data_IF_117673608464
#
_entry.id   IF_117673608464
#
_cell.length_a   1.000
_cell.length_b   1.000
_cell.length_c   1.000
_cell.angle_alpha   90.00
_cell.angle_beta   90.00
_cell.angle_gamma   90.00
#
_symmetry.space_group_name_H-M   'P 1'
#
loop_
_entity.id
_entity.type
_entity.pdbx_description
1 polymer ?
#
# COMPACT_ATOMS: atom_id res chain seq x y z
N UNK A 1 14.16 3.67 0.65
CA UNK A 1 12.67 2.95 1.07
C UNK A 1 11.94 3.90 1.22
N UNK A 2 10.57 3.57 1.15
CA UNK A 2 9.37 4.27 1.61
C UNK A 2 8.70 3.92 2.60
N UNK A 3 8.55 5.23 3.13
CA UNK A 3 8.01 5.22 4.25
C UNK A 3 6.54 5.73 4.30
N UNK A 4 5.33 5.03 4.91
CA UNK A 4 3.87 5.57 4.41
C UNK A 4 3.40 6.49 5.68
N UNK A 5 3.13 7.75 5.50
CA UNK A 5 1.94 8.57 6.62
C UNK A 5 1.13 7.60 6.95
N UNK A 6 -0.13 7.72 8.14
CA UNK A 6 -0.98 7.18 8.78
C UNK A 6 -2.09 7.44 7.60
N UNK A 7 -2.84 6.44 7.11
CA UNK A 7 -3.44 6.76 6.07
C UNK A 7 -4.91 7.44 6.68
N UNK A 8 -5.24 7.33 7.96
CA UNK A 8 -6.16 8.58 8.99
C UNK A 8 -6.11 9.77 8.24
N UNK A 9 -4.46 10.15 8.41
CA UNK A 9 -4.27 11.57 7.41
C UNK A 9 -4.62 12.01 5.97
N UNK A 10 -4.98 11.03 5.46
CA UNK A 10 -5.13 11.04 3.47
C UNK A 10 -6.14 12.49 3.45
N UNK A 11 -6.83 12.76 3.95
CA UNK A 11 -7.61 14.14 3.81
C UNK A 11 -7.65 15.46 4.96
N UNK A 12 -6.17 15.44 5.29
CA UNK A 12 -5.69 16.39 6.26
C UNK A 12 -4.23 16.85 5.59
N UNK A 13 -4.06 17.90 4.60
CA UNK A 13 -3.03 18.76 4.25
C UNK A 13 -1.72 18.61 5.59
N UNK A 14 -1.88 19.39 6.20
CA UNK A 14 -1.30 19.89 7.56
C UNK A 14 -0.99 18.77 7.99
N UNK A 15 -1.47 17.89 8.32
CA UNK A 15 -1.52 16.96 9.41
C UNK A 15 -0.66 16.03 8.53
N UNK A 16 -0.66 15.55 6.97
CA UNK A 16 0.22 14.97 6.80
C UNK A 16 1.63 15.46 6.25
N UNK A 17 1.58 16.65 6.15
CA UNK A 17 3.20 17.08 6.27
C UNK A 17 3.70 17.26 7.39
N UNK A 18 2.73 17.19 8.41
CA UNK A 18 3.46 17.51 9.63
C UNK A 18 3.80 15.63 10.18
N UNK A 19 3.21 15.00 10.15
CA UNK A 19 3.35 13.24 9.85
C UNK A 19 4.97 12.61 9.07
N UNK A 20 5.14 13.64 7.76
CA UNK A 20 6.06 13.18 7.17
C UNK A 20 7.27 14.73 7.55
N UNK A 21 7.35 15.33 8.30
CA UNK A 21 8.26 15.62 8.37
C UNK A 21 8.71 15.13 9.85
N UNK A 22 7.93 14.75 10.84
CA UNK A 22 8.07 13.53 11.90
C UNK A 22 9.15 12.62 11.40
N UNK A 23 8.66 12.17 10.45
CA UNK A 23 9.40 10.71 10.12
C UNK A 23 10.64 10.64 9.60
N UNK A 24 10.99 11.67 8.78
CA UNK A 24 12.50 12.45 8.28
C UNK A 24 13.39 12.70 9.40
N UNK A 25 12.65 13.46 10.22
CA UNK A 25 13.48 13.59 11.13
C UNK A 25 14.02 12.87 12.50
N UNK A 26 13.35 11.44 12.67
CA UNK A 26 13.27 10.52 12.92
C UNK A 26 14.72 9.57 12.08
N UNK A 27 14.49 9.47 10.60
CA UNK A 27 15.54 9.48 10.10
C UNK A 27 16.88 9.94 9.73
N UNK A 28 16.76 11.57 10.28
CA UNK A 28 18.21 12.12 10.41
C UNK A 28 18.35 11.73 11.87
N UNK A 29 17.68 11.33 12.74
CA UNK A 29 18.24 11.02 14.42
C UNK A 29 18.77 9.72 13.85
N UNK A 30 18.61 8.72 13.54
CA UNK A 30 19.27 7.65 12.67
C UNK A 30 20.38 7.83 11.80
N UNK A 31 20.85 8.58 11.09
CA UNK A 31 22.20 9.23 10.61
C UNK A 31 21.51 8.96 8.84
N UNK A 32 20.56 8.83 8.72
CA UNK A 32 20.04 8.51 7.20
C UNK A 32 19.35 9.89 6.55
N UNK A 33 20.03 9.98 5.41
CA UNK A 33 19.61 11.61 4.44
C UNK A 33 18.47 11.55 3.88
N UNK A 34 17.82 12.25 3.38
CA UNK A 34 16.54 12.40 2.52
C UNK A 34 16.60 11.47 1.20
N UNK A 35 17.87 11.37 0.48
CA UNK A 35 17.88 10.86 -0.78
C UNK A 35 18.00 9.71 -0.31
N UNK A 36 17.79 8.54 0.91
CA UNK A 36 17.61 7.57 1.03
C UNK A 36 15.90 7.41 1.13
N UNK A 37 15.00 8.19 1.64
CA UNK A 37 13.82 7.93 2.11
C UNK A 37 12.62 8.67 1.11
N UNK A 38 11.92 7.69 1.11
CA UNK A 38 10.42 8.27 0.20
C UNK A 38 9.55 8.27 1.19
N UNK A 39 8.96 9.67 1.05
CA UNK A 39 7.70 9.82 2.49
C UNK A 39 6.54 9.25 1.20
N UNK A 40 5.55 8.40 1.76
CA UNK A 40 4.32 7.39 0.88
C UNK A 40 3.01 7.91 1.41
N UNK A 41 2.27 8.03 0.61
CA UNK A 41 1.17 9.68 0.56
C UNK A 41 0.09 8.44 0.06
N UNK A 42 -1.17 8.69 0.42
CA UNK A 42 -2.40 8.63 -0.31
C UNK A 42 -2.16 9.47 -1.57
N UNK A 43 -2.80 9.04 -3.30
CA UNK A 43 -3.31 10.19 -3.87
C UNK A 43 -4.44 10.97 -3.53
N UNK A 44 -4.82 11.03 -2.81
CA UNK A 44 -6.10 12.04 -2.35
C UNK A 44 -5.88 13.56 -2.50
N UNK A 45 -6.48 14.89 -2.69
CA UNK A 45 -6.13 15.88 -3.33
C UNK A 45 -5.59 16.70 -2.07
N UNK A 46 -5.51 15.97 -0.92
CA UNK A 46 -4.99 17.05 0.15
C UNK A 46 -3.69 16.14 0.35
N UNK A 47 -3.39 14.85 -0.04
CA UNK A 47 -2.30 14.26 0.25
C UNK A 47 -1.18 14.67 -1.02
N UNK A 48 -1.93 15.06 -2.21
CA UNK A 48 -0.93 15.75 -3.12
C UNK A 48 -0.73 17.19 -3.39
N UNK A 49 -1.37 17.87 -2.32
CA UNK A 49 -1.20 19.30 -2.04
C UNK A 49 -0.18 19.25 -0.78
N UNK A 50 -0.04 18.14 0.21
CA UNK A 50 1.12 17.72 0.96
C UNK A 50 2.30 17.13 0.10
N UNK A 51 2.57 16.67 -0.43
CA UNK A 51 3.35 16.12 -1.41
C UNK A 51 4.34 16.90 -2.37
N UNK A 52 3.17 18.28 -3.08
CA UNK A 52 3.88 19.36 -3.40
C UNK A 52 4.75 19.97 -2.82
N UNK A 53 4.19 20.58 -1.66
CA UNK A 53 5.20 21.50 -0.50
C UNK A 53 5.83 20.80 -0.19
N UNK A 54 6.50 19.09 0.65
CA UNK A 54 7.24 18.58 0.80
C UNK A 54 8.06 18.41 -0.55
N UNK A 55 7.91 18.50 -1.51
CA UNK A 55 9.18 18.09 -2.62
C UNK A 55 9.67 19.71 -2.94
N UNK A 56 9.28 20.78 -2.62
CA UNK A 56 9.74 21.71 -2.63
C UNK A 56 10.71 21.93 -1.73
N UNK A 57 10.38 21.30 -0.45
CA UNK A 57 11.27 21.35 0.95
C UNK A 57 12.51 20.36 0.53
N UNK A 58 12.50 19.63 -0.72
CA UNK A 58 13.94 18.21 -0.47
C UNK A 58 13.19 17.27 -0.04
N UNK A 59 11.96 17.03 0.77
CA UNK A 59 11.51 15.80 0.95
C UNK A 59 11.07 14.96 0.10
N UNK A 60 11.08 13.86 -0.53
CA UNK A 60 10.43 13.42 -1.57
C UNK A 60 9.95 12.42 -1.68
N UNK A 61 8.28 12.51 -2.04
CA UNK A 61 7.50 11.62 -2.36
C UNK A 61 7.46 10.39 -3.02
N UNK A 62 6.53 9.33 -2.68
CA UNK A 62 5.88 8.58 -3.28
C UNK A 62 4.24 8.29 -3.20
N UNK A 63 3.71 8.54 -4.67
CA UNK A 63 2.08 8.85 -4.02
C UNK A 63 1.53 7.39 -4.32
N UNK A 64 0.73 6.84 -3.06
CA UNK A 64 0.03 5.61 -3.42
C UNK A 64 -1.34 5.43 -3.64
N UNK A 65 -1.87 4.07 -3.42
CA UNK A 65 -3.02 4.30 -3.61
C UNK A 65 -4.00 5.51 -4.93
N UNK A 66 -3.12 5.28 -5.99
CA UNK A 66 -2.96 5.37 -7.03
C UNK A 66 -3.56 4.72 -8.20
N UNK A 67 -4.95 4.90 -8.73
CA UNK A 67 -5.86 4.43 -9.72
C UNK A 67 -6.16 4.83 -11.23
N UNK A 68 -6.38 6.15 -10.78
CA UNK A 68 -7.21 7.33 -11.63
C UNK A 68 -5.80 7.85 -12.48
N UNK A 69 -6.22 8.55 -13.98
CA UNK A 69 -5.46 8.88 -14.63
C UNK A 69 -5.40 10.64 -13.91
N UNK A 70 -6.79 11.15 -13.83
CA UNK A 70 -6.31 12.15 -12.70
C UNK A 70 -5.55 12.58 -11.76
N UNK A 71 -5.57 11.48 -10.86
CA UNK A 71 -4.60 11.10 -9.84
C UNK A 71 -2.66 11.42 -10.34
N UNK A 72 -2.57 10.42 -11.51
CA UNK A 72 -1.59 10.53 -11.83
C UNK A 72 -0.52 11.78 -12.12
N UNK A 73 -1.87 12.51 -12.81
CA UNK A 73 -1.34 14.27 -13.40
C UNK A 73 -1.74 14.77 -12.23
N UNK A 74 -2.30 14.81 -11.84
CA UNK A 74 -1.85 16.10 -10.69
C UNK A 74 -0.64 16.07 -9.77
N UNK A 75 -0.61 14.35 -9.58
CA UNK A 75 0.93 14.27 -8.93
C UNK A 75 2.15 14.82 -9.37
N UNK A 76 1.86 14.79 -10.77
CA UNK A 76 3.17 15.00 -11.83
C UNK A 76 3.38 16.74 -11.56
N UNK A 77 1.80 17.25 -11.75
CA UNK A 77 2.06 18.74 -11.62
C UNK A 77 2.24 19.05 -10.75
N UNK A 78 2.36 18.45 -9.60
CA UNK A 78 2.75 18.47 -8.05
C UNK A 78 3.99 17.93 -7.49
N UNK A 79 4.83 17.98 -8.82
CA UNK A 79 6.38 17.29 -8.50
C UNK A 79 6.60 16.11 -8.18
N UNK A 80 5.73 15.50 -7.78
CA UNK A 80 6.25 14.44 -7.01
C UNK A 80 7.11 13.50 -7.41
N UNK A 81 8.42 13.27 -6.27
CA UNK A 81 9.27 12.15 -7.29
C UNK A 81 8.49 11.11 -8.02
N UNK A 82 8.02 10.03 -7.19
CA UNK A 82 7.20 8.73 -7.60
C UNK A 82 6.32 9.10 -7.66
N UNK A 83 5.03 8.32 -8.42
CA UNK A 83 3.85 7.39 -8.05
C UNK A 83 3.99 5.97 -8.39
N UNK A 84 2.67 5.00 -7.73
CA UNK A 84 3.21 3.47 -7.21
C UNK A 84 1.34 3.53 -8.08
N UNK A 85 1.16 3.89 -9.25
CA UNK A 85 -0.07 2.90 -9.65
C UNK A 85 -0.17 1.25 -9.65
N UNK A 86 -1.49 1.08 -8.86
CA UNK A 86 -1.55 -0.35 -8.51
C UNK A 86 -2.24 -1.44 -9.65
N UNK A 87 -1.52 -2.00 -10.28
CA UNK A 87 -1.92 -2.12 -11.70
C UNK A 87 -2.72 -3.43 -11.52
N UNK A 88 -2.37 -4.67 -10.40
CA UNK A 88 -3.64 -5.99 -10.43
C UNK A 88 -4.69 -5.58 -8.83
N UNK A 89 -4.59 -4.53 -8.55
CA UNK A 89 -6.28 -3.88 -7.72
C UNK A 89 -7.30 -3.22 -8.96
N UNK A 90 -6.51 -2.68 -10.02
CA UNK A 90 -7.29 -1.89 -11.13
C UNK A 90 -8.25 -3.46 -11.35
N UNK A 91 -7.08 -4.29 -12.19
CA UNK A 91 -7.49 -5.78 -12.72
C UNK A 91 -8.69 -6.58 -11.98
N UNK A 92 -8.53 -6.52 -10.72
CA UNK A 92 -9.50 -7.18 -9.11
C UNK A 92 -10.50 -6.26 -9.70
N UNK A 93 -10.85 -5.03 -9.82
CA UNK A 93 -11.91 -4.38 -9.47
C UNK A 93 -12.68 -4.05 -10.73
N UNK A 94 -12.43 -4.72 -12.19
CA UNK A 94 -13.05 -4.71 -13.71
C UNK A 94 -13.48 -6.37 -13.90
N UNK A 95 -12.31 -6.89 -13.07
CA UNK A 95 -12.99 -8.76 -13.40
C UNK A 95 -14.21 -8.68 -12.39
N UNK A 96 -14.46 -8.31 -11.44
CA UNK A 96 -15.73 -8.09 -10.12
C UNK A 96 -16.73 -7.29 -11.02
N UNK A 97 -16.87 -6.07 -11.78
CA UNK A 97 -17.97 -5.53 -12.19
C UNK A 97 -18.25 -6.03 -13.24
N UNK A 98 -17.25 -6.59 -14.32
CA UNK A 98 -17.49 -6.87 -15.77
C UNK A 98 -18.30 -8.51 -15.54
N UNK A 99 -17.67 -9.47 -14.53
CA UNK A 99 -17.94 -10.50 -14.62
C UNK A 99 -16.62 -11.55 -15.47
N UNK A 100 -15.75 -11.19 -15.78
CA UNK A 100 -15.25 -11.61 -16.74
C UNK A 100 -13.94 -12.10 -15.64
N UNK A 101 -13.44 -13.54 -15.97
CA UNK A 101 -12.10 -13.94 -15.00
C UNK A 101 -11.35 -13.85 -15.70
N UNK A 102 -10.56 -13.18 -16.45
CA UNK A 102 -9.54 -13.21 -16.94
C UNK A 102 -9.09 -12.47 -17.49
N UNK A 103 -8.18 -11.44 -18.50
CA UNK A 103 -7.98 -10.17 -19.25
C UNK A 103 -6.33 -10.58 -19.56
N UNK A 104 -6.30 -10.71 -20.86
CA UNK A 104 -4.77 -11.08 -21.95
C UNK A 104 -4.48 -9.85 -21.38
N UNK A 105 -2.80 -10.20 -21.22
CA UNK A 105 -1.74 -9.25 -21.04
C UNK A 105 -1.86 -7.91 -21.64
N UNK A 106 -2.07 -7.54 -23.04
CA UNK A 106 -2.12 -6.30 -23.49
C UNK A 106 -3.66 -5.58 -23.58
N UNK A 107 -5.19 -6.69 -22.82
CA UNK A 107 -5.89 -6.07 -22.85
C UNK A 107 -6.30 -5.24 -21.18
N UNK A 108 -4.83 -6.06 -20.39
CA UNK A 108 -5.52 -5.85 -19.03
C UNK A 108 -5.55 -4.38 -18.61
N UNK A 109 -6.78 -3.91 -17.61
CA UNK A 109 -7.05 -2.52 -17.49
C UNK A 109 -5.74 -1.84 -16.60
N UNK A 110 -5.56 -2.23 -16.39
CA UNK A 110 -4.27 -2.27 -15.19
C UNK A 110 -2.81 -1.94 -15.72
N UNK A 111 -2.66 -2.71 -16.81
CA UNK A 111 -1.84 -2.39 -17.96
C UNK A 111 -1.85 -1.35 -18.97
N UNK A 112 -3.29 -1.39 -19.20
CA UNK A 112 -3.46 0.09 -19.99
C UNK A 112 -3.26 1.47 -19.45
N UNK A 113 -4.06 1.14 -17.90
CA UNK A 113 -3.58 2.38 -17.06
C UNK A 113 -2.63 2.62 -16.95
N UNK A 114 -1.45 1.88 -16.75
CA UNK A 114 -0.49 2.44 -16.43
C UNK A 114 0.52 2.36 -17.70
N UNK A 115 0.59 1.87 -18.73
CA UNK A 115 0.85 2.21 -20.14
C UNK A 115 0.11 4.08 -20.48
N UNK A 116 -0.72 4.20 -20.55
CA UNK A 116 -1.34 5.44 -20.60
C UNK A 116 -0.74 6.99 -20.00
N UNK A 117 -0.41 6.34 -18.27
CA UNK A 117 0.30 7.07 -17.53
C UNK A 117 1.44 7.43 -17.78
N UNK A 118 2.38 6.23 -18.21
CA UNK A 118 3.58 6.35 -18.59
C UNK A 118 3.84 7.14 -19.82
N UNK A 119 3.27 7.02 -21.26
CA UNK A 119 3.14 7.94 -22.09
C UNK A 119 3.10 9.04 -21.77
N UNK A 120 1.92 9.87 -21.34
CA UNK A 120 1.95 10.67 -20.78
C UNK A 120 2.66 11.57 -20.11
N UNK A 121 3.18 10.93 -19.08
CA UNK A 121 4.75 11.58 -18.53
C UNK A 121 5.77 11.87 -19.43
N UNK A 122 6.09 10.78 -20.17
CA UNK A 122 7.52 11.21 -21.39
C UNK A 122 7.09 11.90 -22.27
N UNK A 123 5.88 11.92 -22.80
CA UNK A 123 5.58 12.86 -23.78
C UNK A 123 5.25 13.94 -22.85
N UNK A 124 5.16 14.79 -22.01
CA UNK A 124 5.11 16.34 -21.46
C UNK A 124 6.26 16.23 -20.62
N UNK A 125 7.45 15.62 -20.76
CA UNK A 125 8.43 15.95 -20.18
C UNK A 125 8.08 16.08 -18.57
N UNK A 126 7.13 15.40 -17.78
CA UNK A 126 7.66 15.34 -16.48
C UNK A 126 8.52 14.28 -16.10
N UNK A 127 9.34 14.41 -15.22
CA UNK A 127 10.42 14.07 -13.92
C UNK A 127 9.75 12.88 -13.13
N UNK A 128 8.26 12.99 -12.82
CA UNK A 128 7.98 12.03 -12.10
C UNK A 128 7.81 10.36 -12.67
N UNK A 129 8.73 9.84 -11.73
CA UNK A 129 8.99 8.09 -12.01
C UNK A 129 7.56 7.46 -11.71
N UNK A 130 7.20 6.64 -12.63
CA UNK A 130 6.03 5.70 -12.68
C UNK A 130 6.64 4.17 -12.30
N UNK A 131 6.13 3.47 -11.17
CA UNK A 131 6.09 2.61 -10.21
C UNK A 131 5.49 1.76 -10.69
N UNK A 132 4.94 0.82 -11.61
CA UNK A 132 3.70 -0.14 -11.71
C UNK A 132 3.98 -1.46 -10.58
N UNK A 133 3.17 -1.15 -9.46
CA UNK A 133 2.89 -2.19 -7.82
C UNK A 133 1.70 -2.99 -8.36
N UNK A 134 1.92 -4.02 -7.15
CA UNK A 134 0.46 -4.66 -7.04
C UNK A 134 0.21 -5.51 -7.85
N UNK A 135 1.22 -6.16 -8.50
CA UNK A 135 1.03 -7.52 -9.35
C UNK A 135 0.09 -8.42 -8.93
N UNK A 136 -1.28 -9.10 -10.34
CA UNK A 136 -1.26 -10.80 -10.11
C UNK A 136 -0.45 -12.01 -10.69
N UNK A 137 -0.01 -11.12 -11.73
CA UNK A 137 0.64 -12.80 -12.92
C UNK A 137 1.86 -11.96 -13.21
N UNK A 138 2.36 -12.62 -13.86
CA UNK A 138 3.66 -12.24 -15.21
C UNK A 138 3.29 -11.35 -16.12
N UNK A 139 2.10 -12.02 -16.86
CA UNK A 139 1.57 -11.09 -17.80
C UNK A 139 1.66 -9.47 -17.72
N UNK A 140 1.57 -8.77 -16.58
CA UNK A 140 1.40 -7.26 -16.30
C UNK A 140 2.89 -6.81 -16.05
N UNK A 141 3.91 -7.96 -15.62
CA UNK A 141 5.09 -7.84 -15.40
C UNK A 141 5.59 -7.13 -16.83
N UNK A 142 5.48 -8.21 -17.57
CA UNK A 142 5.99 -8.35 -19.12
C UNK A 142 5.55 -7.18 -20.01
N UNK A 143 4.20 -6.64 -19.81
CA UNK A 143 3.61 -6.05 -20.93
C UNK A 143 4.20 -4.10 -20.20
N UNK A 144 4.54 -4.31 -19.09
CA UNK A 144 5.10 -3.17 -18.76
C UNK A 144 6.66 -3.03 -18.53
N UNK A 145 7.24 -4.11 -19.42
CA UNK A 145 8.25 -4.10 -19.22
C UNK A 145 9.23 -2.81 -20.04
N UNK A 146 10.28 -2.19 -19.59
CA UNK A 146 10.77 -0.36 -20.20
C UNK A 146 9.85 0.53 -18.89
N UNK A 147 9.18 0.26 -18.60
CA UNK A 147 8.28 1.48 -17.56
C UNK A 147 9.81 1.64 -16.36
N UNK A 148 9.63 2.85 -16.23
CA UNK A 148 10.94 3.23 -14.87
C UNK A 148 11.30 2.61 -13.96
N UNK A 149 10.34 2.00 -12.98
CA UNK A 149 10.19 1.28 -12.06
C UNK A 149 9.35 -0.01 -11.81
N UNK A 150 9.37 -1.35 -11.41
CA UNK A 150 8.29 -1.91 -10.96
C UNK A 150 8.61 -2.92 -9.60
N UNK A 151 7.46 -2.76 -8.62
CA UNK A 151 7.61 -3.37 -7.18
C UNK A 151 6.64 -4.63 -7.50
N UNK A 152 7.66 -5.84 -7.69
CA UNK A 152 6.99 -6.95 -7.96
C UNK A 152 7.65 -7.91 -6.60
N UNK A 153 6.66 -8.75 -6.15
CA UNK A 153 6.49 -9.79 -5.29
C UNK A 153 8.00 -10.70 -5.30
N UNK A 154 8.21 -11.23 -3.86
CA UNK A 154 9.34 -11.94 -4.21
C UNK A 154 8.74 -13.73 -5.11
N UNK A 155 7.78 -13.27 -4.62
CA UNK A 155 6.97 -15.34 -5.41
C UNK A 155 7.01 -15.08 -7.11
N UNK A 156 6.50 -13.63 -7.45
CA UNK A 156 6.47 -13.40 -8.99
C UNK A 156 7.92 -13.15 -9.56
N UNK A 157 9.06 -12.66 -9.07
CA UNK A 157 10.56 -12.56 -8.86
C UNK A 157 10.67 -13.76 -9.00
N UNK A 158 10.38 -14.88 -8.11
CA UNK A 158 10.91 -16.40 -8.38
C UNK A 158 10.42 -17.02 -9.85
N UNK A 159 9.22 -16.64 -9.95
CA UNK A 159 8.66 -16.76 -11.37
C UNK A 159 9.63 -16.47 -12.68
N UNK A 160 10.00 -14.90 -12.29
CA UNK A 160 10.40 -14.83 -13.55
C UNK A 160 11.85 -15.00 -13.91
N UNK A 161 12.80 -15.66 -12.56
CA UNK A 161 13.68 -16.07 -12.43
C UNK A 161 13.80 -17.02 -13.73
N UNK A 162 12.80 -17.88 -13.58
CA UNK A 162 13.10 -19.58 -13.85
C UNK A 162 12.32 -19.69 -15.22
N UNK A 163 11.95 -17.85 -15.80
CA UNK A 163 11.28 -17.63 -17.10
C UNK A 163 12.56 -17.99 -18.06
N UNK A 164 12.57 -18.74 -19.55
CA UNK A 164 13.22 -18.31 -20.83
C UNK A 164 12.59 -17.76 -21.46
N UNK A 165 11.34 -16.96 -21.65
CA UNK A 165 10.66 -16.46 -22.41
C UNK A 165 11.33 -15.31 -22.95
N UNK A 166 11.31 -14.63 -23.76
CA UNK A 166 11.87 -13.81 -24.53
C UNK A 166 11.16 -12.44 -24.14
N UNK A 167 11.76 -11.42 -23.88
CA UNK A 167 11.24 -10.41 -23.05
C UNK A 167 12.00 -9.18 -23.81
N UNK A 168 10.61 -8.59 -24.63
CA UNK A 168 10.73 -7.46 -25.71
C UNK A 168 10.32 -6.40 -24.68
N UNK A 169 11.18 -5.31 -25.11
CA UNK A 169 10.96 -3.89 -24.15
C UNK A 169 9.12 -3.32 -24.88
N UNK A 170 8.37 -2.98 -24.00
CA UNK A 170 7.16 -2.54 -24.40
C UNK A 170 6.67 -1.07 -24.68
N UNK A 171 7.26 -0.27 -23.51
CA UNK A 171 7.21 1.18 -22.91
C UNK A 171 8.87 1.45 -23.22
N UNK A 172 8.95 2.47 -24.23
CA UNK A 172 10.15 3.20 -24.08
C UNK A 172 9.96 4.86 -24.14
N UNK A 173 10.41 5.04 -23.09
CA UNK A 173 10.65 6.83 -22.78
C UNK A 173 10.69 7.59 -23.96
N UNK A 174 11.53 7.21 -24.61
CA UNK A 174 12.38 8.05 -25.69
C UNK A 174 11.53 8.42 -26.80
N UNK A 175 10.37 7.30 -27.14
CA UNK A 175 9.31 6.86 -28.50
C UNK A 175 7.96 6.74 -27.45
N UNK A 176 7.27 7.86 -26.64
CA UNK A 176 6.24 7.46 -25.96
C UNK A 176 5.37 7.54 -27.10
N UNK A 177 4.23 6.53 -26.78
CA UNK A 177 3.54 6.15 -27.73
C UNK A 177 1.55 7.23 -27.46
N UNK A 178 1.57 8.12 -29.07
CA UNK A 178 0.30 8.82 -29.04
C UNK A 178 -0.15 9.95 -27.99
N UNK A 179 0.05 11.06 -28.96
CA UNK A 179 -0.08 12.68 -27.97
C UNK A 179 -1.51 12.58 -27.23
N UNK A 180 -1.63 12.74 -26.21
CA UNK A 180 -2.86 13.04 -24.68
C UNK A 180 -2.17 14.32 -25.23
N UNK A 181 -3.24 15.07 -24.84
CA UNK A 181 -3.44 16.80 -25.37
C UNK A 181 -3.05 16.36 -23.67
N UNK A 182 -2.14 17.86 -23.30
CA UNK A 182 -1.84 18.05 -21.77
C UNK A 182 -2.99 18.43 -20.99
N UNK A 183 -3.27 18.13 -19.88
CA UNK A 183 -4.46 18.41 -19.13
C UNK A 183 -3.36 19.47 -17.94
N UNK A 184 -4.62 20.18 -17.47
CA UNK A 184 -4.54 21.11 -15.74
C UNK A 184 -5.27 20.70 -15.20
N UNK A 185 -4.94 20.37 -14.21
CA UNK A 185 -6.14 19.76 -12.80
C UNK A 185 -5.94 20.62 -11.51
N UNK A 186 -6.83 21.59 -11.23
CA UNK A 186 -7.34 21.92 -9.98
C UNK A 186 -8.21 21.33 -9.15
N UNK A 187 -8.75 21.35 -7.62
CA UNK A 187 -9.34 20.80 -7.08
C UNK A 187 -10.73 20.40 -7.54
N UNK A 188 -11.48 21.29 -8.49
CA UNK A 188 -12.49 21.67 -8.69
C UNK A 188 -12.49 20.11 -9.97
N UNK A 189 -11.86 20.29 -11.04
CA UNK A 189 -11.04 19.48 -12.19
C UNK A 189 -10.99 17.97 -11.58
N UNK A 190 -9.99 17.66 -10.04
CA UNK A 190 -9.72 16.54 -9.64
C UNK A 190 -11.02 16.10 -9.52
N UNK A 191 -11.67 16.74 -7.84
CA UNK A 191 -13.15 16.18 -7.89
C UNK A 191 -14.14 15.74 -8.96
N UNK A 192 -14.13 16.17 -10.12
CA UNK A 192 -14.96 15.93 -11.27
C UNK A 192 -14.68 14.77 -11.65
N UNK A 193 -13.51 14.73 -12.28
CA UNK A 193 -12.86 13.33 -12.78
C UNK A 193 -13.19 11.82 -12.07
N UNK A 194 -12.32 12.38 -10.63
CA UNK A 194 -12.32 11.68 -9.80
C UNK A 194 -14.13 11.12 -9.30
N UNK A 195 -15.17 12.12 -9.31
CA UNK A 195 -16.67 11.32 -9.61
C UNK A 195 -16.71 10.56 -10.56
N UNK A 196 -16.18 10.83 -11.99
CA UNK A 196 -16.53 10.30 -13.24
C UNK A 196 -16.11 8.77 -13.21
N UNK A 197 -14.66 8.88 -12.94
CA UNK A 197 -13.94 7.42 -12.68
C UNK A 197 -14.15 6.41 -11.47
N UNK A 198 -15.55 5.90 -11.47
CA UNK A 198 -15.98 5.06 -9.97
C UNK A 198 -15.40 4.01 -9.57
N UNK A 199 -14.33 3.18 -10.66
CA UNK A 199 -13.16 2.24 -10.12
C UNK A 199 -12.22 2.79 -9.58
N UNK A 200 -11.59 3.98 -9.85
CA UNK A 200 -10.67 4.99 -9.07
C UNK A 200 -11.13 5.27 -7.92
N UNK A 201 -12.16 6.03 -7.68
CA UNK A 201 -13.15 6.46 -6.36
C UNK A 201 -12.98 5.48 -5.56
N UNK A 202 -13.83 4.36 -5.65
CA UNK A 202 -14.18 3.03 -4.76
C UNK A 202 -13.06 2.76 -4.44
N UNK A 203 -11.57 2.11 -5.22
CA UNK A 203 -10.56 1.65 -5.08
C UNK A 203 -9.45 2.40 -3.53
N UNK A 204 -9.77 4.21 -3.99
CA UNK A 204 -9.08 4.89 -3.03
C UNK A 204 -9.84 4.97 -2.04
N UNK A 205 -10.89 5.18 -1.99
CA UNK A 205 -11.85 4.71 -0.34
C UNK A 205 -11.51 3.34 0.47
N UNK A 206 -11.39 2.36 -0.45
CA UNK A 206 -11.22 0.94 0.19
C UNK A 206 -9.45 0.70 0.39
N UNK A 207 -8.82 1.64 0.09
CA UNK A 207 -7.50 1.07 0.20
C UNK A 207 -7.46 1.86 1.09
N UNK A 208 -7.85 3.46 1.24
CA UNK A 208 -7.48 3.80 2.88
C UNK A 208 -8.56 3.31 3.46
N UNK A 209 -9.11 2.89 3.66
CA UNK A 209 -9.80 2.21 4.88
C UNK A 209 -9.11 1.31 5.55
N UNK A 210 -9.07 0.38 4.24
CA UNK A 210 -8.12 -0.95 4.89
C UNK A 210 -6.72 -0.79 5.66
N UNK A 211 -5.90 0.33 4.63
CA UNK A 211 -4.55 0.62 5.32
C UNK A 211 -4.65 1.48 6.77
N UNK A 212 -6.09 2.16 7.27
CA UNK A 212 -6.43 2.59 8.54
C UNK A 212 -6.86 1.57 9.69
N UNK A 213 -7.89 0.67 9.17
CA UNK A 213 -7.60 -0.39 9.79
C UNK A 213 -6.17 -1.22 10.27
N UNK A 214 -5.35 -1.34 9.62
CA UNK A 214 -4.32 -2.17 9.16
C UNK A 214 -3.03 -1.51 10.73
N UNK A 215 -3.23 -0.35 10.56
CA UNK A 215 -2.73 0.40 11.00
C UNK A 215 -2.74 0.65 12.85
N UNK A 216 -4.61 0.14 12.75
CA UNK A 216 -5.14 0.57 14.26
C UNK A 216 -4.31 -0.74 15.12
N UNK A 217 -4.85 -2.35 14.23
CA UNK A 217 -4.27 -3.51 14.15
C UNK A 217 -3.06 -3.74 14.62
N UNK A 218 -1.74 -2.62 14.10
CA UNK A 218 -0.20 -2.55 14.43
C UNK A 218 -0.11 -1.85 16.13
N UNK A 219 -0.93 -0.37 16.30
CA UNK A 219 -0.54 -0.14 17.18
C UNK A 219 -1.32 -0.92 18.39
N UNK A 220 -2.79 -1.40 18.58
CA UNK A 220 -3.16 -2.32 19.49
C UNK A 220 -1.91 -3.47 20.05
N UNK A 221 -1.66 -4.38 18.71
CA UNK A 221 -0.24 -5.33 18.66
C UNK A 221 1.17 -5.04 19.51
N UNK A 222 1.37 -3.44 19.79
CA UNK A 222 2.10 -2.62 20.09
C UNK A 222 2.21 -2.21 21.40
N UNK A 223 0.72 -1.93 21.58
CA UNK A 223 -0.06 -1.37 23.20
C UNK A 223 0.46 -2.14 23.68
N UNK A 224 -0.20 -3.90 23.49
CA UNK A 224 -0.31 -5.15 24.08
C UNK A 224 1.48 -5.61 24.36
N UNK A 225 2.08 -5.51 23.49
CA UNK A 225 3.88 -6.44 23.53
C UNK A 225 4.26 -5.03 24.45
N UNK A 226 4.24 -3.80 24.31
CA UNK A 226 4.58 -2.91 25.34
C UNK A 226 3.91 -3.19 26.70
N UNK A 227 2.76 -2.97 27.23
CA UNK A 227 2.18 -3.49 28.48
C UNK A 227 2.72 -5.07 29.11
N UNK A 228 3.07 -6.24 27.84
CA UNK A 228 3.68 -7.23 28.50
C UNK A 228 5.30 -7.12 29.14
N UNK A 229 5.92 -6.39 28.32
CA UNK A 229 6.87 -5.99 28.55
C UNK A 229 6.93 -5.13 29.88
N UNK A 230 6.33 -4.02 30.33
CA UNK A 230 5.87 -3.43 31.56
C UNK A 230 5.39 -4.23 32.78
N UNK A 231 4.96 -5.30 32.56
CA UNK A 231 4.67 -6.58 33.89
C UNK A 231 3.55 -5.65 34.49
N UNK A 232 2.83 -6.50 34.43
CA UNK A 232 2.14 -7.34 34.92
C UNK A 232 -0.07 -6.84 35.22
N UNK A 233 0.05 -5.59 35.36
CA UNK A 233 -1.47 -4.85 35.60
C UNK A 233 -2.52 -4.98 34.06
N UNK A 234 -2.00 -4.46 33.50
CA UNK A 234 -2.02 -4.25 31.80
C UNK A 234 -2.94 -5.85 31.41
N UNK A 235 -1.78 -6.37 31.48
CA UNK A 235 -2.11 -7.93 31.21
C UNK A 235 -3.44 -8.60 30.91
N UNK A 236 -4.58 -8.29 31.57
CA UNK A 236 -5.70 -8.65 31.50
C UNK A 236 -6.85 -7.99 30.50
N UNK A 237 -6.50 -7.17 30.36
CA UNK A 237 -6.64 -5.67 29.51
C UNK A 237 -6.27 -6.18 27.89
N UNK A 238 -5.04 -6.31 28.11
CA UNK A 238 -4.62 -6.50 27.08
C UNK A 238 -4.79 -7.81 26.20
N UNK A 239 -4.59 -8.88 26.65
CA UNK A 239 -5.21 -10.37 26.52
C UNK A 239 -6.85 -10.45 25.65
N UNK A 240 -8.14 -9.62 26.19
CA UNK A 240 -9.34 -9.08 26.00
C UNK A 240 -9.02 -8.59 24.81
N UNK A 241 -8.31 -7.55 24.13
CA UNK A 241 -7.95 -6.82 22.99
C UNK A 241 -7.62 -7.47 21.89
N UNK A 242 -6.24 -8.61 22.29
CA UNK A 242 -5.68 -9.35 21.19
C UNK A 242 -7.16 -10.45 20.82
N UNK A 243 -8.09 -11.00 21.92
CA UNK A 243 -9.05 -11.47 21.65
C UNK A 243 -9.21 -11.05 20.14
N UNK A 244 -10.38 -10.03 20.95
CA UNK A 244 -11.39 -9.64 19.73
C UNK A 244 -10.81 -8.80 18.72
N UNK A 245 -9.04 -8.77 18.25
CA UNK A 245 -8.73 -8.75 17.29
C UNK A 245 -8.57 -9.64 16.14
N UNK A 246 -8.66 -10.59 16.97
CA UNK A 246 -8.37 -11.95 15.84
C UNK A 246 -9.72 -13.14 15.69
N UNK A 247 -10.74 -12.70 16.56
CA UNK A 247 -12.20 -13.41 16.53
C UNK A 247 -12.91 -12.32 14.97
N UNK A 248 -12.60 -12.88 14.26
CA UNK A 248 -13.25 -12.44 13.17
C UNK A 248 -14.35 -12.15 12.99
N UNK A 249 -14.71 -13.13 13.18
CA UNK A 249 -16.29 -13.66 12.49
C UNK A 249 -17.21 -13.83 14.09
N UNK A 250 -16.28 -13.23 15.40
CA UNK A 250 -17.46 -13.13 16.10
C UNK A 250 -18.20 -14.39 17.07
N UNK A 251 -17.52 -15.29 16.81
CA UNK A 251 -17.68 -16.68 17.12
C UNK A 251 -17.59 -17.12 18.81
N UNK A 252 -16.71 -16.13 18.92
CA UNK A 252 -16.20 -16.22 20.65
C UNK A 252 -14.97 -17.35 20.65
N UNK A 253 -14.17 -18.04 19.71
CA UNK A 253 -13.20 -18.31 19.52
C UNK A 253 -12.30 -17.91 18.22
N UNK A 254 -10.84 -17.70 18.38
CA UNK A 254 -10.12 -17.75 17.39
C UNK A 254 -9.47 -18.84 16.64
N UNK A 255 -9.72 -19.27 15.56
CA UNK A 255 -9.12 -20.51 14.30
C UNK A 255 -7.68 -20.23 13.69
N UNK A 256 -7.24 -20.62 13.71
CA UNK A 256 -5.68 -20.79 13.02
C UNK A 256 -5.83 -19.72 11.85
N UNK A 257 -6.53 -19.81 11.35
CA UNK A 257 -7.32 -19.09 9.71
C UNK A 257 -7.52 -17.63 10.18
N UNK A 258 -7.25 -17.25 11.09
CA UNK A 258 -8.13 -15.84 12.20
C UNK A 258 -6.75 -15.01 12.90
N UNK A 259 -5.95 -16.25 12.72
CA UNK A 259 -4.61 -15.84 13.65
C UNK A 259 -3.61 -15.20 12.80
N UNK A 260 -3.29 -14.00 13.65
CA UNK A 260 -2.80 -12.83 13.02
C UNK A 260 -1.24 -12.66 13.53
N UNK A 261 -0.97 -13.91 14.29
CA UNK A 261 0.28 -13.79 14.86
C UNK A 261 1.37 -15.14 14.42
N UNK A 262 2.01 -15.31 14.79
CA UNK A 262 2.99 -16.71 14.34
C UNK A 262 2.15 -17.99 14.88
N UNK A 263 2.32 -19.07 14.03
CA UNK A 263 1.86 -20.35 14.30
C UNK A 263 2.86 -20.91 15.52
N UNK A 264 3.80 -20.53 16.08
CA UNK A 264 4.59 -21.29 17.16
C UNK A 264 3.73 -20.44 18.20
N UNK A 265 3.23 -19.02 18.17
CA UNK A 265 2.87 -18.76 19.35
C UNK A 265 1.43 -19.27 19.56
N UNK A 266 0.68 -19.10 18.15
CA UNK A 266 -0.83 -20.21 18.31
C UNK A 266 -0.73 -21.19 19.02
N UNK A 267 0.06 -22.25 18.57
CA UNK A 267 0.60 -23.58 19.18
C UNK A 267 1.01 -23.62 20.95
N UNK A 268 1.31 -22.54 21.07
CA UNK A 268 2.17 -22.22 23.04
C UNK A 268 0.89 -21.35 23.46
N UNK A 269 -0.43 -21.40 22.76
CA UNK A 269 -1.25 -20.59 23.86
C UNK A 269 -2.89 -22.20 23.29
N UNK A 270 -2.99 -22.44 22.41
CA UNK A 270 -3.54 -23.60 22.14
C UNK A 270 -2.60 -25.29 22.96
N UNK A 271 -3.55 -24.52 24.56
CA UNK A 271 -2.71 -25.19 25.78
C UNK A 271 -3.52 -27.28 25.48
N UNK A 272 -4.38 -27.20 25.02
CA UNK A 272 -5.67 -28.54 24.63
C UNK A 272 -5.03 -29.18 23.53
N UNK A 273 -4.55 -28.28 22.70
CA UNK A 273 -4.69 -28.78 21.45
C UNK A 273 -6.16 -29.09 20.44
N UNK A 274 -6.61 -27.93 20.64
CA UNK A 274 -7.80 -28.29 20.44
C UNK A 274 -8.15 -27.51 18.76
N UNK A 275 -6.75 -26.24 18.02
CA UNK A 275 -7.15 -26.02 16.84
C UNK A 275 -7.83 -24.35 17.37
N UNK A 276 -8.03 -24.54 18.37
CA UNK A 276 -8.62 -22.98 18.59
C UNK A 276 -8.23 -22.98 19.94
N UNK A 277 -8.04 -21.10 20.11
CA UNK A 277 -8.03 -20.34 20.95
C UNK A 277 -9.40 -19.78 21.59
N UNK A 278 -9.97 -20.14 22.84
CA UNK A 278 -10.60 -19.16 24.01
C UNK A 278 -10.15 -18.17 24.92
N UNK A 279 -10.93 -17.29 25.17
CA UNK A 279 -10.48 -16.16 26.09
C UNK A 279 -9.75 -16.45 26.94
N UNK A 280 -9.76 -17.76 27.71
CA UNK A 280 -8.97 -18.20 28.85
C UNK A 280 -7.57 -18.61 28.76
N UNK A 281 -7.10 -19.12 26.86
CA UNK A 281 -6.04 -19.56 26.90
C UNK A 281 -5.29 -18.89 26.14
N UNK A 282 -6.15 -17.70 25.80
CA UNK A 282 -5.17 -16.01 26.00
C UNK A 282 -4.67 -15.74 26.88
N UNK A 283 -5.48 -15.30 27.94
CA UNK A 283 -5.66 -14.90 29.34
C UNK A 283 -4.28 -16.07 30.15
N UNK A 284 -4.28 -16.96 29.79
CA UNK A 284 -3.60 -17.93 30.97
C UNK A 284 -2.08 -18.37 29.83
N UNK A 285 -2.09 -18.18 28.46
CA UNK A 285 -1.01 -19.46 28.33
C UNK A 285 0.08 -17.90 27.51
N UNK A 286 -0.26 -16.93 27.95
CA UNK A 286 0.39 -15.38 27.16
C UNK A 286 2.10 -15.53 27.89
N UNK A 287 1.74 -15.92 29.20
CA UNK A 287 2.85 -16.02 29.98
C UNK A 287 4.09 -17.08 30.04
N UNK A 288 3.57 -18.29 29.04
CA UNK A 288 4.01 -19.33 28.67
C UNK A 288 4.99 -18.81 27.69
N UNK A 289 3.73 -18.64 26.72
CA UNK A 289 4.42 -18.57 25.22
C UNK A 289 5.37 -17.86 25.02
N UNK A 290 5.70 -16.40 26.28
CA UNK A 290 7.03 -15.71 25.86
C UNK A 290 8.16 -15.92 26.95
N UNK A 291 7.88 -17.02 27.84
CA UNK A 291 9.14 -17.70 28.09
C UNK A 291 10.21 -18.72 27.12
N UNK A 292 9.28 -19.18 25.87
CA UNK A 292 9.93 -19.97 24.79
C UNK A 292 10.01 -19.01 23.82
N UNK A 293 9.87 -17.87 23.56
CA UNK A 293 10.28 -17.34 22.42
C UNK A 293 11.63 -16.87 22.68
N UNK A 294 12.26 -16.99 23.86
CA UNK A 294 13.91 -16.43 23.78
C UNK A 294 15.00 -17.46 23.32
#
# INVERSE_FOLDING_TARGET
VSTEVDARLSYDTEATIAKAKKLIGLYHDAGISNDRVLIKIASTWEGIKAAEVLEKEGIHCNLTLLFGFAQAVACAEAGATLISPFVGRILDWYKKDSGRDSYPGPEDPGVISVTKIFNYFKTHGYKTEVMGASFRNLDEIIELAGCDLLTISPNLLDQLRNSEAELSRKLDASKPAASIEKLSIDAEIFKSLMGEDRMAHEKLHEGIQGFSKAIETLEAQLAHRLAVLEGGAAFAHAAQEIFLLNDLDGDGCITREEWLGSDAVFDALDTDHDGRLLPEDVRGGFGAALATAR
#
